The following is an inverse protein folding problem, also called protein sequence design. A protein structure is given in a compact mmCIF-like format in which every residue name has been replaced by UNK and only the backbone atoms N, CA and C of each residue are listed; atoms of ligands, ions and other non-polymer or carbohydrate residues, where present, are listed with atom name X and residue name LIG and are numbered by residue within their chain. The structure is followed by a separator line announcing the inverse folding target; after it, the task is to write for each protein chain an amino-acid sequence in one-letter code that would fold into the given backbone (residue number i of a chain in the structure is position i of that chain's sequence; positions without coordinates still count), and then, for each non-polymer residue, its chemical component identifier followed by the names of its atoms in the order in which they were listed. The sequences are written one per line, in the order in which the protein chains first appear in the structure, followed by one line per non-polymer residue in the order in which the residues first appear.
data_IF_296969862336
#
_entry.id   IF_296969862336
#
_cell.length_a   1.000
_cell.length_b   1.000
_cell.length_c   1.000
_cell.angle_alpha   90.00
_cell.angle_beta   90.00
_cell.angle_gamma   90.00
#
_symmetry.space_group_name_H-M   'P 1'
#
loop_
_entity.id
_entity.type
_entity.pdbx_description
1 polymer ?
#
# COMPACT_ATOMS: atom_id res chain seq x y z
N UNK A 1 22.32 -26.41 -6.06
CA UNK A 1 21.51 -25.55 -7.06
C UNK A 1 20.47 -24.43 -5.82
N UNK A 2 21.01 -23.74 -5.42
CA UNK A 2 20.50 -22.46 -4.41
C UNK A 2 18.97 -22.33 -4.78
N UNK A 3 18.13 -21.79 -3.89
CA UNK A 3 16.82 -21.64 -3.96
C UNK A 3 16.59 -20.08 -4.89
N UNK A 4 15.89 -20.75 -6.01
CA UNK A 4 15.59 -19.06 -6.37
C UNK A 4 14.98 -18.28 -5.61
N UNK A 5 15.49 -17.16 -4.97
CA UNK A 5 14.39 -16.02 -4.05
C UNK A 5 13.52 -15.56 -5.33
N UNK A 6 12.66 -15.97 -5.43
CA UNK A 6 11.56 -14.74 -5.91
C UNK A 6 10.78 -13.96 -5.28
N UNK A 7 11.76 -13.03 -5.52
CA UNK A 7 10.82 -11.97 -4.32
C UNK A 7 9.42 -11.70 -5.46
N UNK A 8 7.99 -11.72 -4.86
CA UNK A 8 7.36 -11.46 -5.14
C UNK A 8 7.29 -9.90 -5.78
N UNK A 9 7.26 -9.66 -6.71
CA UNK A 9 7.11 -8.30 -7.79
C UNK A 9 5.50 -8.45 -7.41
N UNK A 10 4.86 -7.81 -6.50
CA UNK A 10 3.56 -7.08 -6.71
C UNK A 10 4.05 -5.19 -6.76
N UNK A 11 4.18 -4.81 -7.19
CA UNK A 11 4.94 -3.82 -7.39
C UNK A 11 3.85 -2.63 -6.54
N UNK A 12 4.20 -2.07 -5.67
CA UNK A 12 3.23 -1.70 -4.36
C UNK A 12 2.46 -0.02 -5.60
N UNK A 13 2.67 0.10 -6.67
CA UNK A 13 2.16 0.90 -7.24
C UNK A 13 0.61 -0.03 -8.10
N UNK A 14 1.17 -1.17 -8.81
CA UNK A 14 0.38 -2.41 -9.03
C UNK A 14 -0.76 -2.54 -7.95
N UNK A 15 -0.21 -2.76 -7.08
CA UNK A 15 -1.52 -2.55 -6.10
C UNK A 15 -2.56 -2.02 -5.54
N UNK A 16 -1.64 -0.80 -5.12
CA UNK A 16 -2.57 0.44 -5.32
C UNK A 16 -3.70 0.76 -6.34
N UNK A 17 -2.57 0.45 -7.64
CA UNK A 17 -4.18 1.05 -8.75
C UNK A 17 -5.28 -0.31 -8.46
N UNK A 18 -4.65 -1.84 -8.26
CA UNK A 18 -5.69 -2.67 -7.74
C UNK A 18 -6.60 -2.05 -7.23
N UNK A 19 -6.92 -1.53 -5.75
CA UNK A 19 -7.58 -1.18 -4.80
C UNK A 19 -8.51 0.06 -5.18
N UNK A 20 -8.03 0.84 -6.44
CA UNK A 20 -7.98 1.99 -6.80
C UNK A 20 -9.62 1.11 -7.86
N UNK A 21 -9.28 0.22 -8.72
CA UNK A 21 -9.93 0.03 -10.16
C UNK A 21 -11.14 -0.85 -8.85
N UNK A 22 -11.04 -1.86 -8.05
CA UNK A 22 -11.71 -2.56 -7.16
C UNK A 22 -12.92 -1.51 -6.43
N UNK A 23 -12.24 -0.69 -5.52
CA UNK A 23 -13.15 0.15 -4.79
C UNK A 23 -14.10 0.61 -5.83
N UNK A 24 -13.66 1.53 -7.15
CA UNK A 24 -14.11 2.34 -8.16
C UNK A 24 -15.80 1.45 -8.45
N UNK A 25 -15.01 0.25 -9.08
CA UNK A 25 -16.17 -0.77 -9.11
C UNK A 25 -17.04 -0.94 -8.94
N UNK A 26 -16.87 -0.70 -7.49
CA UNK A 26 -18.52 -1.20 -6.32
C UNK A 26 -19.21 0.01 -6.58
N UNK A 27 -18.49 1.63 -6.83
CA UNK A 27 -19.84 2.52 -7.10
C UNK A 27 -19.83 2.63 -8.07
N UNK A 28 -19.66 2.69 -9.60
CA UNK A 28 -19.80 2.33 -11.16
C UNK A 28 -19.92 3.43 -11.57
N UNK A 29 -21.19 4.77 -11.17
CA UNK A 29 -20.93 5.99 -11.45
C UNK A 29 -20.96 6.93 -10.23
N UNK A 30 -20.08 8.12 -10.43
CA UNK A 30 -20.54 9.02 -9.70
C UNK A 30 -20.47 10.11 -9.98
N UNK A 31 -21.77 10.96 -9.16
CA UNK A 31 -22.20 11.99 -9.29
C UNK A 31 -21.58 13.56 -9.69
N UNK A 32 -20.31 13.69 -9.22
CA UNK A 32 -19.59 14.49 -10.02
C UNK A 32 -17.95 14.22 -9.24
N UNK A 33 -17.53 15.09 -9.91
CA UNK A 33 -16.20 14.81 -10.13
C UNK A 33 -15.29 14.55 -8.94
N UNK A 34 -16.18 15.63 -7.35
CA UNK A 34 -15.60 15.90 -6.57
C UNK A 34 -15.78 14.67 -5.66
N UNK A 35 -16.95 13.72 -5.94
CA UNK A 35 -17.27 12.52 -5.45
C UNK A 35 -16.12 11.20 -5.30
N UNK A 36 -15.36 10.86 -6.98
CA UNK A 36 -14.47 10.44 -7.23
C UNK A 36 -13.14 11.09 -6.52
N UNK A 37 -12.50 12.17 -6.28
CA UNK A 37 -11.38 12.88 -6.03
C UNK A 37 -11.52 12.21 -4.60
N UNK A 38 -12.40 12.39 -3.32
CA UNK A 38 -13.06 11.95 -2.17
C UNK A 38 -12.41 10.93 -2.23
N UNK A 39 -13.30 9.40 -2.45
CA UNK A 39 -12.98 8.27 -2.91
C UNK A 39 -11.68 8.12 -3.03
N UNK A 40 -10.36 8.68 -3.68
CA UNK A 40 -9.43 8.26 -4.34
C UNK A 40 -8.18 8.60 -3.16
N UNK A 41 -8.79 9.64 -3.19
CA UNK A 41 -8.25 11.09 -1.86
C UNK A 41 -8.01 9.96 -0.55
N UNK A 42 -9.49 9.35 -0.07
CA UNK A 42 -9.69 8.20 0.87
C UNK A 42 -8.84 7.29 1.16
N UNK A 43 -8.64 6.60 0.17
CA UNK A 43 -7.90 5.06 -0.43
C UNK A 43 -6.35 5.40 -0.50
N UNK A 44 -5.52 6.75 -0.63
CA UNK A 44 -4.81 7.27 -0.53
C UNK A 44 -4.34 7.34 0.58
N UNK A 45 -5.36 8.06 1.73
CA UNK A 45 -4.63 8.10 3.17
C UNK A 45 -4.61 6.68 3.86
N UNK A 46 -5.19 5.82 3.79
CA UNK A 46 -5.17 4.95 3.96
C UNK A 46 -4.32 3.47 3.79
N UNK A 47 -3.73 3.65 2.29
CA UNK A 47 -2.31 3.42 2.11
C UNK A 47 -0.97 4.00 2.70
N UNK A 48 -1.18 5.30 2.93
CA UNK A 48 -0.30 5.98 3.61
C UNK A 48 -0.07 5.48 4.84
N UNK A 49 -1.24 5.74 5.60
CA UNK A 49 -0.95 5.34 7.10
C UNK A 49 -0.86 3.71 7.34
N UNK A 50 -0.88 2.79 6.57
CA UNK A 50 -0.54 1.59 6.60
C UNK A 50 1.28 1.70 6.38
N UNK A 51 1.51 2.16 5.40
CA UNK A 51 3.44 2.43 5.02
C UNK A 51 3.82 3.16 6.02
N UNK A 52 3.27 3.90 6.94
CA UNK A 52 3.95 4.79 8.11
C UNK A 52 4.66 3.66 9.13
N UNK A 53 3.17 2.58 9.29
CA UNK A 53 3.12 1.79 10.06
C UNK A 53 3.87 0.75 10.20
N UNK A 54 3.97 0.45 8.39
CA UNK A 54 5.22 -0.76 7.96
C UNK A 54 6.80 -0.26 8.20
N UNK A 55 6.75 1.24 8.06
CA UNK A 55 8.24 1.71 8.01
C UNK A 55 8.65 1.41 9.63
N UNK A 56 8.00 2.20 10.70
CA UNK A 56 8.18 2.90 11.72
C UNK A 56 8.47 1.17 12.45
N UNK A 57 7.82 0.30 12.03
CA UNK A 57 8.08 -1.59 12.34
C UNK A 57 9.18 -1.78 12.08
N UNK A 58 9.55 -1.39 10.89
CA UNK A 58 10.95 -1.64 9.98
C UNK A 58 12.57 -1.27 10.73
N UNK A 59 11.89 0.13 11.21
CA UNK A 59 13.27 1.06 11.97
C UNK A 59 13.24 0.57 12.98
N UNK A 60 12.15 -0.58 13.93
CA UNK A 60 12.42 -0.51 15.20
C UNK A 60 13.45 -2.06 15.29
N UNK A 61 12.67 -3.00 14.48
CA UNK A 61 13.96 -3.96 13.98
C UNK A 61 15.69 -3.93 13.51
N UNK A 62 15.79 -2.76 13.20
CA UNK A 62 17.16 -2.61 12.50
C UNK A 62 17.84 -1.90 14.02
N UNK A 63 16.93 -0.97 14.48
CA UNK A 63 17.36 -1.58 15.73
C UNK A 63 17.77 -1.90 16.92
N UNK A 64 16.81 -2.97 16.61
CA UNK A 64 16.97 -4.30 17.74
C UNK A 64 18.20 -4.87 17.08
N UNK A 65 18.14 -5.09 15.62
CA UNK A 65 19.49 -5.90 15.35
C UNK A 65 20.77 -5.37 15.51
N UNK A 66 20.74 -4.15 15.56
CA UNK A 66 21.97 -3.01 15.98
C UNK A 66 22.47 -3.42 17.45
N UNK A 67 21.71 -3.70 18.48
CA UNK A 67 21.77 -3.85 19.84
C UNK A 67 22.26 -5.23 20.02
N UNK A 68 22.10 -6.36 19.55
CA UNK A 68 22.46 -7.59 19.63
C UNK A 68 23.26 -7.61 18.75
N UNK A 69 24.59 -6.59 17.94
CA UNK A 69 25.90 -6.79 17.68
C UNK A 69 27.03 -6.28 18.59
#
# INVERSE_FOLDING_TARGET
MAPRHLIPVTNPIERLNGEIKRRTEVVGIFPNEDAIVRLIGAILREQNDERAVQRARYMTLETHRALER
#
